data_IF_057694814593
#
_entry.id   IF_057694814593
#
_cell.length_a   1.000
_cell.length_b   1.000
_cell.length_c   1.000
_cell.angle_alpha   90.00
_cell.angle_beta   90.00
_cell.angle_gamma   90.00
#
_symmetry.space_group_name_H-M   'P 1'
#
loop_
_entity.id
_entity.type
_entity.pdbx_description
1 polymer ?
#
# COMPACT_ATOMS: atom_id res chain seq x y z
N UNK A 1 0.53 -2.09 0.02
CA UNK A 1 -0.33 -2.31 -1.31
C UNK A 1 -1.53 -3.01 -2.04
N UNK A 2 -1.64 -4.02 -0.66
CA UNK A 2 -3.07 -4.53 -0.84
C UNK A 2 -4.13 -4.02 -0.82
N UNK A 3 -4.64 -3.17 0.65
CA UNK A 3 -4.82 -2.55 1.48
C UNK A 3 -5.06 -1.17 0.51
N UNK A 4 -4.40 -0.50 0.17
CA UNK A 4 -4.91 0.73 -0.77
C UNK A 4 -5.46 0.37 -1.86
N UNK A 5 -4.83 -0.93 -2.63
CA UNK A 5 -5.65 -1.31 -3.98
C UNK A 5 -7.30 -1.77 -4.08
N UNK A 6 -7.50 -2.18 -2.50
CA UNK A 6 -8.97 -2.47 -1.79
C UNK A 6 -9.96 -1.21 -1.79
N UNK A 7 -8.95 -0.16 -1.26
CA UNK A 7 -9.98 1.26 -1.19
C UNK A 7 -9.47 1.93 -2.71
N UNK A 8 -8.86 1.66 -3.74
CA UNK A 8 -8.97 1.76 -4.48
C UNK A 8 -9.91 1.67 -5.67
N UNK A 9 -10.23 0.48 -5.37
CA UNK A 9 -11.33 -0.53 -6.04
C UNK A 9 -12.99 0.27 -5.53
N UNK A 10 -13.25 0.45 -4.22
CA UNK A 10 -14.34 1.18 -3.51
C UNK A 10 -14.46 2.41 -4.29
N UNK A 11 -13.38 3.49 -3.83
CA UNK A 11 -13.75 4.46 -4.98
C UNK A 11 -14.15 4.73 -6.24
N UNK A 12 -12.70 3.91 -7.38
CA UNK A 12 -13.84 3.29 -8.51
C UNK A 12 -15.19 3.14 -8.62
N UNK A 13 -14.92 1.90 -8.34
CA UNK A 13 -16.77 1.37 -8.04
C UNK A 13 -17.70 2.58 -7.45
N UNK A 14 -17.46 3.08 -6.17
CA UNK A 14 -18.32 4.44 -5.96
C UNK A 14 -18.97 5.17 -7.17
N UNK A 15 -17.62 5.73 -8.24
CA UNK A 15 -17.61 6.87 -8.53
C UNK A 15 -18.11 6.36 -9.62
N UNK A 16 -18.60 5.10 -10.34
CA UNK A 16 -18.45 4.49 -11.02
C UNK A 16 -20.69 4.52 -11.18
N UNK A 17 -20.94 3.80 -9.82
CA UNK A 17 -22.20 3.60 -9.70
C UNK A 17 -23.01 5.19 -9.03
N UNK A 18 -22.04 6.09 -9.04
CA UNK A 18 -22.76 7.70 -8.62
C UNK A 18 -22.74 8.02 -10.08
N UNK A 19 -22.19 7.98 -11.19
CA UNK A 19 -22.17 8.64 -12.37
C UNK A 19 -23.27 7.90 -12.90
N UNK A 20 -23.87 6.58 -13.06
CA UNK A 20 -25.24 5.54 -13.16
C UNK A 20 -26.26 6.71 -12.69
N UNK A 21 -26.53 6.81 -11.60
CA UNK A 21 -27.32 7.32 -10.95
C UNK A 21 -27.46 8.74 -11.33
N UNK A 22 -26.80 9.57 -11.57
CA UNK A 22 -27.11 11.03 -12.25
C UNK A 22 -26.96 11.02 -13.63
N UNK A 23 -26.52 10.01 -14.25
CA UNK A 23 -26.85 9.70 -15.41
C UNK A 23 -25.31 10.34 -15.99
N UNK A 24 -24.32 10.47 -15.84
CA UNK A 24 -23.37 11.54 -15.87
C UNK A 24 -22.39 10.64 -16.75
N UNK A 25 -22.04 10.82 -18.12
CA UNK A 25 -20.83 10.25 -18.91
C UNK A 25 -19.57 10.53 -18.85
N UNK A 26 -19.59 11.66 -18.40
CA UNK A 26 -18.20 12.32 -18.15
C UNK A 26 -17.35 11.42 -16.76
N UNK A 27 -18.45 11.33 -15.78
CA UNK A 27 -17.92 11.22 -14.35
C UNK A 27 -17.59 9.44 -14.48
N UNK A 28 -18.60 9.12 -15.33
CA UNK A 28 -18.48 7.20 -15.79
C UNK A 28 -17.23 7.07 -16.41
N UNK A 29 -17.22 7.97 -17.69
CA UNK A 29 -15.52 7.76 -18.53
C UNK A 29 -14.33 7.54 -17.73
N UNK A 30 -14.36 8.86 -17.20
CA UNK A 30 -13.48 9.26 -16.33
C UNK A 30 -12.62 7.87 -15.15
N UNK A 31 -13.85 7.35 -14.72
CA UNK A 31 -13.37 6.47 -13.47
C UNK A 31 -13.43 4.82 -14.25
N UNK A 32 -14.22 5.03 -15.05
CA UNK A 32 -14.33 3.37 -15.46
C UNK A 32 -12.61 2.79 -15.79
N UNK A 33 -11.46 3.80 -16.44
CA UNK A 33 -10.28 2.69 -16.33
C UNK A 33 -9.89 2.80 -15.32
N UNK A 34 -10.07 3.26 -14.51
CA UNK A 34 -9.48 2.73 -13.31
C UNK A 34 -9.97 1.91 -12.11
N UNK A 35 -10.89 1.46 -12.73
CA UNK A 35 -12.38 0.38 -12.26
C UNK A 35 -11.58 -0.70 -12.69
N UNK A 36 -11.43 -1.11 -13.95
CA UNK A 36 -10.63 -1.59 -14.40
C UNK A 36 -9.21 -2.53 -14.59
N UNK A 37 -8.31 -1.20 -13.91
CA UNK A 37 -6.66 -1.62 -13.21
C UNK A 37 -7.07 -1.56 -11.83
N UNK A 38 -8.34 -1.03 -11.21
CA UNK A 38 -8.22 -1.72 -9.83
C UNK A 38 -8.71 -2.97 -9.55
N UNK A 39 -9.32 -3.80 -10.42
CA UNK A 39 -9.66 -5.24 -10.53
C UNK A 39 -8.51 -5.68 -10.72
N UNK A 40 -7.60 -5.27 -11.63
CA UNK A 40 -6.76 -6.12 -12.64
C UNK A 40 -5.50 -6.15 -11.30
N UNK A 41 -5.18 -4.91 -10.35
CA UNK A 41 -4.26 -5.04 -9.35
C UNK A 41 -4.54 -5.87 -8.36
N UNK A 42 -5.89 -5.97 -8.14
CA UNK A 42 -6.53 -6.65 -6.54
C UNK A 42 -5.86 -8.48 -7.22
N UNK A 43 -6.41 -8.44 -8.40
CA UNK A 43 -6.34 -10.24 -9.19
C UNK A 43 -5.00 -10.03 -9.13
N UNK A 44 -3.91 -9.47 -9.21
CA UNK A 44 -2.31 -9.97 -9.37
C UNK A 44 -2.03 -9.94 -7.65
N UNK A 45 -2.65 -8.95 -6.92
CA UNK A 45 -2.11 -8.96 -5.45
C UNK A 45 -2.94 -10.63 -5.19
N UNK A 46 -4.00 -11.10 -5.13
CA UNK A 46 -4.61 -12.20 -4.61
C UNK A 46 -3.65 -13.58 -5.39
N UNK A 47 -3.26 -13.40 -6.32
CA UNK A 47 -2.43 -14.11 -7.30
C UNK A 47 -0.87 -14.54 -6.61
N UNK A 48 -0.27 -13.13 -6.39
CA UNK A 48 1.36 -13.19 -5.09
C UNK A 48 0.97 -14.17 -3.86
N UNK A 49 -0.37 -13.67 -3.46
CA UNK A 49 -0.01 -13.95 -2.11
C UNK A 49 -0.34 -15.22 -2.26
N UNK A 50 -1.11 -16.48 -3.30
CA UNK A 50 -1.23 -17.49 -3.17
C UNK A 50 -0.13 -18.12 -3.65
N UNK A 51 0.84 -17.54 -4.56
CA UNK A 51 1.92 -17.79 -4.72
C UNK A 51 2.88 -18.02 -3.68
N UNK A 52 2.98 -16.76 -2.72
CA UNK A 52 3.83 -17.23 -1.35
C UNK A 52 3.34 -18.10 -0.22
N UNK A 53 1.64 -18.01 -0.17
CA UNK A 53 1.23 -19.43 0.53
C UNK A 53 2.16 -20.67 0.70
N UNK A 54 1.88 -21.26 -0.97
CA UNK A 54 2.44 -22.38 -1.57
C UNK A 54 3.64 -22.19 -1.89
N UNK A 55 4.59 -21.68 -1.81
CA UNK A 55 6.15 -21.26 -1.45
C UNK A 55 5.93 -21.51 0.06
N UNK A 56 5.36 -21.45 0.90
CA UNK A 56 5.57 -21.79 2.37
C UNK A 56 5.11 -22.88 2.86
N UNK A 57 4.31 -23.38 2.08
CA UNK A 57 3.64 -25.01 2.36
C UNK A 57 4.98 -26.06 2.09
N UNK A 58 4.86 -25.60 0.80
CA UNK A 58 6.56 -26.54 -0.08
C UNK A 58 7.69 -26.45 1.17
N UNK A 59 7.99 -25.58 1.38
CA UNK A 59 9.10 -25.20 2.41
C UNK A 59 8.86 -25.82 3.67
N UNK A 60 7.74 -25.62 4.31
CA UNK A 60 7.79 -26.49 5.61
C UNK A 60 7.86 -28.10 5.50
N UNK A 61 7.01 -28.40 4.47
CA UNK A 61 6.66 -29.57 4.24
C UNK A 61 8.41 -30.37 3.97
N UNK A 62 9.27 -29.70 3.14
CA UNK A 62 10.73 -30.27 2.83
C UNK A 62 11.38 -29.87 4.33
N UNK A 63 11.47 -29.36 5.34
CA UNK A 63 12.12 -28.96 6.42
C UNK A 63 11.50 -30.09 7.41
N UNK A 64 9.99 -30.37 7.60
CA UNK A 64 10.10 -31.41 8.03
C UNK A 64 10.15 -32.68 7.62
N UNK A 65 10.23 -33.23 6.40
CA UNK A 65 10.87 -34.37 5.82
C UNK A 65 12.26 -34.49 5.78
N UNK A 66 13.37 -33.29 6.01
CA UNK A 66 14.59 -33.26 6.51
C UNK A 66 14.97 -33.63 8.03
N UNK A 67 13.86 -33.31 9.18
CA UNK A 67 14.48 -33.29 10.48
C UNK A 67 13.40 -35.10 10.02
N UNK A 68 12.93 -35.33 9.60
CA UNK A 68 12.43 -36.91 10.21
C UNK A 68 13.16 -37.73 9.70
N UNK A 69 14.26 -37.57 8.35
CA UNK A 69 15.22 -38.26 8.07
C UNK A 69 16.50 -38.19 8.83
N UNK A 70 16.66 -37.09 9.07
CA UNK A 70 17.71 -36.75 10.22
C UNK A 70 17.56 -37.73 11.46
N UNK A 71 16.16 -37.65 12.03
CA UNK A 71 16.13 -38.40 13.52
C UNK A 71 15.86 -39.46 13.07
N UNK A 72 15.13 -40.34 12.09
CA UNK A 72 16.03 -41.79 11.63
C UNK A 72 17.50 -42.01 11.25
N UNK A 73 18.17 -41.28 10.93
CA UNK A 73 19.54 -41.15 11.47
C UNK A 73 20.19 -41.40 12.82
N UNK A 74 19.84 -40.29 13.30
CA UNK A 74 20.29 -39.87 15.08
C UNK A 74 19.47 -41.38 15.85
N UNK A 75 18.59 -41.46 15.25
CA UNK A 75 17.89 -42.97 15.85
C UNK A 75 18.84 -44.45 15.86
N UNK A 76 19.35 -44.37 14.40
CA UNK A 76 20.45 -45.67 14.41
C UNK A 76 21.86 -45.38 14.93
N UNK A 77 22.46 -43.73 14.77
CA UNK A 77 23.56 -43.16 15.65
C UNK A 77 23.57 -43.24 17.05
N UNK A 78 22.13 -43.25 17.49
CA UNK A 78 22.39 -43.50 19.09
C UNK A 78 21.96 -44.96 19.18
N UNK A 79 21.48 -45.33 19.02
CA UNK A 79 21.78 -47.24 19.18
C UNK A 79 23.41 -47.27 18.80
N UNK A 80 24.70 -46.93 18.04
CA UNK A 80 25.35 -46.99 18.55
C UNK A 80 26.76 -46.08 19.16
N UNK A 81 26.05 -45.24 20.03
CA UNK A 81 26.29 -44.18 21.07
C UNK A 81 25.81 -44.79 21.92
N UNK A 82 24.97 -45.09 22.43
CA UNK A 82 24.68 -45.22 24.05
C UNK A 82 25.62 -46.08 24.90
N UNK A 83 26.71 -45.45 25.06
CA UNK A 83 27.67 -46.13 25.75
C UNK A 83 28.10 -44.47 26.47
N UNK A 84 28.42 -43.60 25.91
CA UNK A 84 28.90 -42.46 26.53
C UNK A 84 27.66 -41.43 26.19
N UNK A 85 27.40 -40.33 27.40
CA UNK A 85 27.14 -39.28 27.16
C UNK A 85 25.50 -38.74 27.87
N UNK A 86 25.32 -39.33 28.98
CA UNK A 86 23.97 -38.85 29.90
C UNK A 86 24.80 -37.55 30.12
N UNK A 87 25.26 -36.04 29.51
CA UNK A 87 25.03 -34.74 30.30
C UNK A 87 25.26 -34.12 29.09
N UNK A 88 24.12 -33.51 28.09
CA UNK A 88 23.52 -32.04 28.15
C UNK A 88 22.14 -31.83 27.40
N UNK A 89 21.01 -32.10 28.09
CA UNK A 89 19.87 -31.23 28.15
C UNK A 89 19.80 -30.10 28.82
N UNK A 90 20.21 -29.12 28.14
CA UNK A 90 19.85 -27.50 28.36
C UNK A 90 20.13 -26.62 27.11
N UNK A 91 19.22 -26.43 26.82
CA UNK A 91 19.07 -25.06 25.82
C UNK A 91 19.10 -25.36 24.29
N UNK A 92 18.54 -26.28 23.63
CA UNK A 92 17.75 -25.45 21.96
C UNK A 92 16.51 -25.71 21.40
N UNK A 93 16.60 -24.03 21.07
CA UNK A 93 15.34 -23.96 20.32
C UNK A 93 14.20 -23.78 20.43
N UNK A 94 13.70 -23.04 21.62
CA UNK A 94 11.87 -22.14 21.24
C UNK A 94 12.17 -21.24 20.61
N UNK A 95 13.12 -20.20 19.80
CA UNK A 95 12.67 -19.39 18.97
C UNK A 95 12.46 -19.53 18.01
N UNK A 96 12.76 -20.84 16.92
CA UNK A 96 12.64 -20.53 15.53
C UNK A 96 10.91 -20.90 15.59
N UNK A 97 10.50 -22.10 16.06
CA UNK A 97 8.98 -22.09 16.05
C UNK A 97 8.11 -20.87 16.42
N UNK A 98 8.29 -19.43 17.31
CA UNK A 98 7.85 -18.48 17.77
C UNK A 98 7.65 -17.89 16.35
N UNK A 99 8.97 -17.86 15.38
CA UNK A 99 9.09 -16.83 14.08
C UNK A 99 7.78 -17.08 13.18
N UNK A 100 8.45 -18.34 13.10
CA UNK A 100 7.25 -18.94 11.89
C UNK A 100 5.60 -19.27 12.29
N UNK A 101 5.26 -18.77 13.26
CA UNK A 101 3.72 -18.83 13.47
C UNK A 101 3.07 -17.72 13.51
N UNK A 102 4.27 -16.48 14.04
CA UNK A 102 4.23 -15.10 14.02
C UNK A 102 4.01 -14.72 12.50
N UNK A 103 4.61 -15.44 11.41
CA UNK A 103 4.81 -15.03 10.07
C UNK A 103 3.56 -15.53 9.13
N UNK A 104 2.88 -16.56 10.30
CA UNK A 104 1.81 -17.21 9.38
C UNK A 104 0.32 -16.85 9.45
N UNK A 105 0.50 -15.95 11.13
CA UNK A 105 -0.90 -15.08 11.20
C UNK A 105 -1.35 -13.98 10.37
N UNK A 106 -0.30 -13.34 10.14
CA UNK A 106 0.17 -12.08 9.37
C UNK A 106 -0.92 -12.75 8.27
N UNK A 107 -0.20 -13.33 7.30
CA UNK A 107 -1.04 -13.65 5.79
C UNK A 107 -2.29 -13.87 6.14
N UNK A 108 -3.07 -14.45 7.03
CA UNK A 108 -4.31 -15.12 6.87
C UNK A 108 -5.47 -14.22 7.14
N UNK A 109 -4.95 -12.60 7.78
CA UNK A 109 -5.41 -11.68 7.99
C UNK A 109 -5.74 -10.77 7.02
N UNK A 110 -4.98 -10.35 6.03
CA UNK A 110 -4.63 -9.28 4.90
C UNK A 110 -6.07 -10.05 3.77
N UNK A 111 -5.76 -11.30 3.53
CA UNK A 111 -6.73 -11.45 2.22
C UNK A 111 -8.16 -11.56 2.56
N UNK A 112 -8.49 -12.03 4.55
CA UNK A 112 -9.82 -11.92 4.52
C UNK A 112 -9.79 -10.30 4.46
N UNK A 113 -9.07 -9.19 4.63
CA UNK A 113 -9.62 -7.58 4.85
C UNK A 113 -9.88 -7.56 3.28
N UNK A 114 -9.10 -8.08 2.17
CA UNK A 114 -9.41 -7.60 0.84
C UNK A 114 -11.10 -7.96 0.23
N UNK A 115 -10.88 -9.25 0.66
CA UNK A 115 -12.68 -9.95 -0.39
C UNK A 115 -13.53 -9.51 0.90
N UNK A 116 -13.67 -8.96 1.99
CA UNK A 116 -14.29 -8.56 2.79
C UNK A 116 -14.91 -7.00 2.45
N UNK A 117 -13.69 -6.16 2.07
CA UNK A 117 -13.97 -4.83 1.36
C UNK A 117 -14.42 -4.56 -0.03
N UNK A 118 -14.06 -5.91 -0.83
CA UNK A 118 -14.64 -5.98 -2.24
C UNK A 118 -16.38 -6.72 -2.11
N UNK A 119 -16.66 -7.35 -0.78
CA UNK A 119 -17.98 -8.02 -0.65
C UNK A 119 -19.01 -6.89 -0.48
N UNK A 120 -18.13 -5.72 0.24
CA UNK A 120 -18.94 -4.41 1.18
C UNK A 120 -19.45 -4.02 0.29
N UNK A 121 -18.53 -3.82 -0.93
CA UNK A 121 -18.65 -2.87 -1.98
C UNK A 121 -20.08 -3.21 -2.84
N UNK A 122 -19.19 -4.62 -2.70
CA UNK A 122 -21.14 -5.50 -4.02
C UNK A 122 -22.26 -4.71 -3.04
N UNK A 123 -22.02 -5.40 -1.88
CA UNK A 123 -23.43 -5.76 -0.93
C UNK A 123 -23.96 -4.06 -0.68
N UNK A 124 -23.68 -3.29 -0.72
CA UNK A 124 -23.54 -1.73 -0.79
C UNK A 124 -24.21 -1.27 -1.95
N UNK A 125 -23.50 -1.70 -3.54
CA UNK A 125 -23.57 -1.36 -4.23
C UNK A 125 -25.80 -2.01 -4.80
N UNK A 126 -25.72 -3.46 -4.12
CA UNK A 126 -26.14 -4.35 -4.78
C UNK A 126 -27.75 -3.29 -3.55
N UNK A 127 -27.59 -3.33 -2.44
CA UNK A 127 -28.67 -3.19 -1.66
C UNK A 127 -29.38 -2.08 -2.31
N UNK A 128 -28.70 -0.73 -2.21
CA UNK A 128 -29.03 0.28 -2.61
C UNK A 128 -29.86 0.12 -4.01
N UNK A 129 -29.48 -0.81 -5.10
CA UNK A 129 -30.06 -1.08 -6.22
C UNK A 129 -31.30 -2.02 -5.97
N UNK A 130 -31.82 -2.28 -5.21
CA UNK A 130 -33.03 -3.36 -4.71
C UNK A 130 -33.75 -2.77 -3.97
N UNK A 131 -33.16 -1.69 -3.17
CA UNK A 131 -34.27 -0.78 -2.13
C UNK A 131 -35.64 0.28 -3.20
N UNK A 132 -36.29 -0.09 -2.85
CA UNK A 132 -37.80 0.95 -3.21
C UNK A 132 -37.34 2.08 -2.84
N UNK A 133 -36.35 3.21 -3.21
CA UNK A 133 -35.83 4.76 -2.36
C UNK A 133 -35.99 5.05 -3.71
N UNK A 134 -36.35 6.74 -2.95
CA UNK A 134 -36.13 7.38 -3.95
C UNK A 134 -34.99 8.08 -4.86
N UNK A 135 -34.87 8.30 -5.93
CA UNK A 135 -33.25 8.56 -6.23
C UNK A 135 -32.57 9.67 -5.97
N UNK A 136 -33.08 10.55 -5.86
CA UNK A 136 -32.65 11.57 -4.35
C UNK A 136 -31.95 11.31 -3.38
N UNK A 137 -32.74 10.21 -3.17
CA UNK A 137 -32.19 9.51 -1.39
C UNK A 137 -30.84 8.43 -1.57
N UNK A 138 -31.11 7.98 -2.65
CA UNK A 138 -29.97 7.11 -3.82
C UNK A 138 -28.24 7.83 -3.45
N UNK A 139 -29.03 8.92 -4.25
CA UNK A 139 -27.99 9.75 -4.61
C UNK A 139 -26.98 10.14 -3.85
N UNK A 140 -27.64 10.52 -2.82
CA UNK A 140 -27.30 11.17 -1.32
C UNK A 140 -26.36 10.28 -0.45
N UNK A 141 -26.96 8.51 -0.66
CA UNK A 141 -26.50 7.83 0.57
C UNK A 141 -24.82 6.84 -0.31
N UNK A 142 -25.14 7.28 -1.50
CA UNK A 142 -24.08 6.94 -2.44
C UNK A 142 -23.19 7.54 -2.58
N UNK A 143 -23.66 8.92 -2.59
CA UNK A 143 -22.15 10.35 -2.40
C UNK A 143 -21.75 10.23 -1.48
N UNK A 144 -22.08 10.29 -0.23
CA UNK A 144 -21.99 10.56 1.22
C UNK A 144 -20.64 9.75 1.19
N UNK A 145 -21.42 8.24 1.37
CA UNK A 145 -20.54 6.85 1.05
C UNK A 145 -18.78 6.58 0.04
N UNK A 146 -19.07 7.34 -0.81
CA UNK A 146 -18.16 7.92 -1.86
C UNK A 146 -17.13 8.58 -1.74
N UNK A 147 -17.25 9.88 -0.61
CA UNK A 147 -16.94 10.83 -0.40
C UNK A 147 -15.98 10.63 1.02
N UNK A 148 -16.65 9.64 2.06
CA UNK A 148 -15.57 8.88 3.34
C UNK A 148 -14.93 8.03 2.48
N UNK A 149 -14.94 7.24 1.86
CA UNK A 149 -14.01 6.53 1.07
C UNK A 149 -12.61 7.26 0.39
N UNK A 150 -12.64 8.60 -0.08
CA UNK A 150 -12.14 9.11 -0.79
C UNK A 150 -11.65 10.24 0.57
N UNK A 151 -11.90 10.36 1.56
CA UNK A 151 -11.12 10.30 2.83
C UNK A 151 -9.68 10.27 3.13
N UNK A 152 -9.77 8.49 2.89
CA UNK A 152 -8.95 8.33 3.19
C UNK A 152 -7.55 7.99 2.54
N UNK A 153 -7.73 8.72 1.19
CA UNK A 153 -7.23 8.94 0.10
C UNK A 153 -6.45 10.62 0.44
N UNK A 154 -6.04 11.10 1.02
CA UNK A 154 -6.20 12.69 1.66
C UNK A 154 -5.02 12.65 2.83
N UNK A 155 -5.08 11.44 3.26
CA UNK A 155 -4.14 10.97 4.24
C UNK A 155 -2.55 10.45 3.68
N UNK A 156 -2.68 9.86 2.30
CA UNK A 156 -1.54 10.20 1.56
C UNK A 156 -0.29 11.85 1.34
N UNK A 157 -1.49 12.65 1.43
CA UNK A 157 -0.91 14.06 0.46
C UNK A 157 -1.02 14.59 1.83
N UNK A 158 -1.51 14.63 2.99
CA UNK A 158 -1.45 15.06 4.10
C UNK A 158 0.12 14.75 5.45
N UNK A 159 0.02 13.35 5.24
CA UNK A 159 1.59 12.47 5.70
C UNK A 159 2.42 13.11 5.20
N UNK A 160 2.56 13.19 3.88
CA UNK A 160 3.53 14.27 3.06
C UNK A 160 4.16 15.94 3.32
N UNK A 161 2.50 16.20 3.86
CA UNK A 161 2.79 17.82 3.98
C UNK A 161 3.51 18.10 5.96
N UNK A 162 2.86 16.39 6.16
CA UNK A 162 3.48 16.64 7.99
C UNK A 162 5.18 16.52 7.61
N UNK A 163 5.26 15.32 6.99
CA UNK A 163 6.62 14.93 6.67
C UNK A 163 7.89 15.92 6.51
N UNK A 164 7.05 16.87 5.30
CA UNK A 164 7.83 18.32 4.80
C UNK A 164 7.92 19.04 6.23
N UNK A 165 7.04 19.41 6.46
CA UNK A 165 6.83 20.63 7.46
C UNK A 165 7.93 19.95 8.67
N UNK A 166 7.96 18.67 9.20
CA UNK A 166 9.03 18.61 9.92
C UNK A 166 10.43 17.86 9.73
N UNK A 167 10.77 17.85 8.33
CA UNK A 167 11.99 17.57 7.78
C UNK A 167 12.31 19.01 7.28
N UNK A 168 11.66 20.10 7.27
CA UNK A 168 12.14 21.20 6.59
C UNK A 168 12.62 20.96 4.97
N UNK A 169 12.11 19.99 4.68
CA UNK A 169 12.71 19.28 3.61
C UNK A 169 11.74 18.83 2.34
N UNK A 170 11.59 19.36 0.71
CA UNK A 170 10.37 19.12 0.15
C UNK A 170 10.70 17.52 -0.61
N UNK A 171 11.87 16.67 -0.22
CA UNK A 171 12.26 16.12 -1.22
C UNK A 171 10.97 14.63 -1.45
N UNK A 172 10.58 14.73 -0.45
CA UNK A 172 8.73 13.97 -0.19
C UNK A 172 8.07 13.83 -1.07
N UNK A 173 7.98 14.93 -1.94
CA UNK A 173 7.03 15.44 -2.69
C UNK A 173 7.27 15.20 -4.02
N UNK A 174 6.68 14.81 -4.62
CA UNK A 174 6.90 14.85 -6.33
C UNK A 174 6.29 15.87 -7.10
N UNK A 175 6.77 16.38 -7.58
CA UNK A 175 6.35 18.15 -8.08
C UNK A 175 5.83 17.77 -9.56
N UNK A 176 6.21 16.44 -10.06
CA UNK A 176 5.11 16.06 -11.18
C UNK A 176 3.17 15.86 -10.71
N UNK A 177 3.81 15.13 -9.89
CA UNK A 177 2.55 14.18 -9.07
C UNK A 177 1.43 15.02 -8.65
N UNK A 178 2.24 16.21 -7.79
CA UNK A 178 1.61 17.57 -7.17
C UNK A 178 1.41 18.54 -8.29
N UNK A 179 1.36 18.38 -9.23
CA UNK A 179 0.96 19.59 -10.66
C UNK A 179 -0.26 18.76 -11.14
N UNK A 180 -0.31 17.88 -11.77
CA UNK A 180 -1.33 16.73 -12.31
C UNK A 180 -2.39 16.68 -11.37
N UNK A 181 -2.11 16.08 -10.24
CA UNK A 181 -3.29 16.02 -9.30
C UNK A 181 -4.20 17.32 -8.86
N UNK A 182 -3.41 18.38 -8.46
CA UNK A 182 -4.34 19.62 -8.14
C UNK A 182 -4.78 20.24 -9.80
N UNK A 183 -4.05 20.42 -10.79
CA UNK A 183 -4.66 20.24 -11.96
C UNK A 183 -6.52 19.32 -12.22
N UNK A 184 -6.14 18.41 -11.98
CA UNK A 184 -7.23 17.45 -12.31
C UNK A 184 -8.49 17.93 -10.91
N UNK A 185 -8.19 17.45 -10.06
CA UNK A 185 -8.73 18.39 -8.60
C UNK A 185 -9.61 19.77 -9.30
N UNK A 186 -8.82 20.53 -9.64
CA UNK A 186 -9.61 21.92 -10.26
C UNK A 186 -10.52 22.04 -11.15
N UNK A 187 -9.97 21.25 -12.35
CA UNK A 187 -10.55 20.54 -13.39
C UNK A 187 -12.30 19.98 -12.92
N UNK A 188 -11.91 19.33 -12.04
CA UNK A 188 -13.48 18.33 -11.43
C UNK A 188 -14.10 19.62 -10.31
N UNK A 189 -13.89 20.06 -9.76
CA UNK A 189 -14.31 21.48 -9.31
C UNK A 189 -14.80 22.49 -10.24
N UNK A 190 -14.43 22.93 -11.19
CA UNK A 190 -14.90 23.44 -11.87
C UNK A 190 -15.99 22.78 -12.77
N UNK A 191 -15.97 22.05 -12.78
CA UNK A 191 -17.18 21.04 -13.89
C UNK A 191 -18.70 20.77 -12.79
N UNK A 192 -18.24 20.32 -11.11
CA UNK A 192 -19.22 19.95 -10.26
C UNK A 192 -19.67 21.43 -9.82
N UNK A 193 -19.32 22.47 -10.35
CA UNK A 193 -19.55 24.13 -10.12
C UNK A 193 -20.75 24.53 -11.40
N UNK A 194 -20.44 23.46 -12.51
CA UNK A 194 -21.07 23.88 -14.04
C UNK A 194 -22.12 22.84 -13.83
N UNK A 195 -22.20 21.85 -13.20
CA UNK A 195 -23.58 20.63 -12.56
C UNK A 195 -24.06 21.10 -11.17
N UNK A 196 -23.56 21.79 -10.41
CA UNK A 196 -24.37 21.90 -9.07
C UNK A 196 -24.14 20.97 -8.40
N UNK A 197 -23.28 19.74 -8.38
CA UNK A 197 -22.80 18.81 -7.76
C UNK A 197 -21.93 19.01 -6.65
N UNK A 198 -22.40 19.04 -5.19
CA UNK A 198 -21.93 19.24 -4.06
C UNK A 198 -21.14 17.92 -3.87
N UNK A 199 -21.32 16.95 -4.01
CA UNK A 199 -21.07 15.76 -4.03
C UNK A 199 -19.60 15.05 -4.91
N UNK A 200 -19.00 15.83 -5.88
CA UNK A 200 -18.29 16.42 -6.71
C UNK A 200 -17.21 17.48 -6.02
N UNK A 201 -17.97 18.67 -5.62
CA UNK A 201 -17.30 19.39 -5.40
C UNK A 201 -16.56 19.37 -4.18
N UNK A 202 -17.08 19.58 -3.26
CA UNK A 202 -16.91 19.21 -1.92
C UNK A 202 -14.91 18.29 -1.71
N UNK A 203 -15.10 17.01 -2.35
CA UNK A 203 -14.02 15.98 -2.90
C UNK A 203 -12.49 16.98 -3.06
N UNK A 204 -13.41 17.42 -4.61
CA UNK A 204 -11.92 18.41 -5.04
C UNK A 204 -11.82 19.15 -4.79
N UNK A 205 -12.71 19.86 -4.47
CA UNK A 205 -12.00 21.26 -3.77
C UNK A 205 -11.21 21.15 -2.32
N UNK A 206 -11.42 20.28 -1.59
CA UNK A 206 -10.38 19.85 -0.85
C UNK A 206 -9.32 19.43 -1.25
N UNK A 207 -9.22 19.07 -2.35
CA UNK A 207 -7.57 18.10 -2.92
C UNK A 207 -7.38 19.42 -3.76
N UNK A 208 -7.76 20.88 -4.22
CA UNK A 208 -7.30 21.99 -4.95
C UNK A 208 -6.43 22.37 -3.61
N UNK A 209 -7.16 22.59 -2.34
CA UNK A 209 -6.98 23.22 -1.36
C UNK A 209 -5.46 22.65 -0.82
N UNK A 210 -5.33 21.34 -0.73
CA UNK A 210 -4.14 20.62 -0.19
C UNK A 210 -2.82 20.75 -1.23
N UNK A 211 -3.43 20.43 -2.70
CA UNK A 211 -2.10 21.00 -3.80
C UNK A 211 -1.95 22.19 -3.33
N UNK A 212 -2.31 23.46 -2.79
CA UNK A 212 -1.84 24.63 -2.51
C UNK A 212 -1.08 24.54 -1.67
N UNK A 213 -1.54 23.72 -0.81
CA UNK A 213 -0.53 23.53 0.45
C UNK A 213 0.49 22.94 0.11
N UNK A 214 1.10 22.10 -0.64
CA UNK A 214 1.86 21.40 -1.28
C UNK A 214 2.91 22.20 -1.86
N UNK A 215 1.91 23.21 -2.92
CA UNK A 215 2.95 24.09 -3.62
C UNK A 215 3.86 25.02 -2.96
N UNK A 216 2.81 25.46 -1.93
CA UNK A 216 3.53 26.56 -0.99
C UNK A 216 5.30 25.78 -0.19
N UNK A 217 4.78 24.95 0.24
CA UNK A 217 5.61 23.95 1.15
C UNK A 217 6.71 23.54 0.05
N UNK A 218 6.58 23.62 -1.26
CA UNK A 218 7.61 23.71 -2.70
C UNK A 218 8.38 24.21 -2.74
N UNK A 219 7.69 25.87 -2.46
CA UNK A 219 8.39 27.08 -2.40
C UNK A 219 9.17 27.33 -1.88
N UNK A 220 8.73 26.81 -0.30
CA UNK A 220 9.12 27.40 0.62
C UNK A 220 10.37 26.64 1.54
N UNK A 221 10.32 25.34 0.97
CA UNK A 221 11.32 24.70 1.93
C UNK A 221 12.46 24.24 0.52
N UNK A 222 13.53 24.12 0.87
CA UNK A 222 14.49 23.39 -0.22
C UNK A 222 14.23 21.74 -0.29
N UNK A 223 15.04 21.73 -1.31
CA UNK A 223 15.16 20.20 -2.26
C UNK A 223 16.39 19.56 -1.97
N UNK A 224 16.13 18.87 -0.49
CA UNK A 224 17.79 18.84 -0.74
C UNK A 224 18.07 17.00 -0.59
N UNK A 225 18.35 15.99 -1.75
CA UNK A 225 18.71 15.41 -1.42
C UNK A 225 19.46 13.96 -0.11
N UNK A 226 19.04 13.02 0.66
CA UNK A 226 19.92 12.66 0.80
C UNK A 226 21.25 12.54 0.39
N UNK A 227 22.54 12.71 0.79
CA UNK A 227 23.57 12.31 0.46
C UNK A 227 23.79 10.73 1.36
N UNK A 228 23.88 10.27 -0.02
CA UNK A 228 24.28 9.08 0.43
C UNK A 228 25.44 8.54 1.13
N UNK A 229 26.14 7.89 1.89
CA UNK A 229 27.23 8.06 2.06
C UNK A 229 28.12 7.40 1.03
N UNK A 230 28.52 8.10 0.48
CA UNK A 230 29.72 7.77 -0.28
C UNK A 230 30.67 6.79 0.10
N UNK A 231 30.50 5.49 -0.32
CA UNK A 231 31.24 4.13 -0.04
C UNK A 231 32.81 4.54 0.29
N UNK A 232 33.29 4.09 0.83
CA UNK A 232 34.86 4.06 1.38
C UNK A 232 35.85 4.07 0.45
N UNK A 233 35.46 3.76 -0.99
CA UNK A 233 35.87 3.54 -2.37
C UNK A 233 35.91 4.38 -3.15
N UNK A 234 35.02 5.36 -3.04
CA UNK A 234 34.13 6.17 -3.76
C UNK A 234 35.69 8.05 -3.06
N UNK A 235 35.20 8.11 -1.39
CA UNK A 235 36.00 8.77 -1.02
C UNK A 235 38.02 8.84 -1.20
N UNK A 236 38.00 7.28 -1.27
CA UNK A 236 39.29 6.62 -1.10
C UNK A 236 39.99 7.86 -2.82
N UNK A 237 39.02 7.61 -3.48
CA UNK A 237 39.58 8.09 -5.21
C UNK A 237 39.44 10.16 -4.91
N UNK A 238 38.66 10.48 -4.60
CA UNK A 238 38.77 11.83 -4.16
C UNK A 238 40.02 12.94 -3.53
N UNK A 239 40.61 11.32 -2.61
CA UNK A 239 41.82 12.05 -2.03
C UNK A 239 42.95 12.58 -2.92
N UNK A 240 43.17 13.66 -3.20
CA UNK A 240 44.92 14.53 -4.03
C UNK A 240 46.02 13.22 -3.46
N UNK A 241 46.51 12.49 -4.53
CA UNK A 241 47.53 11.83 -3.91
C UNK A 241 48.49 13.04 -3.11
N UNK A 242 48.93 12.97 -2.23
CA UNK A 242 49.34 13.33 -1.15
C UNK A 242 51.70 13.36 -2.23
N UNK A 243 51.64 14.56 -2.47
CA UNK A 243 53.06 14.87 -3.67
C UNK A 243 54.03 14.29 -2.16
N UNK A 244 54.69 13.01 -2.38
CA UNK A 244 55.40 12.51 -1.21
C UNK A 244 56.84 12.79 -2.28
N UNK A 245 58.14 13.33 -1.35
CA UNK A 245 59.26 13.23 -1.85
C UNK A 245 59.76 13.83 -3.61
N UNK A 246 60.55 14.84 -3.08
CA UNK A 246 62.49 14.36 -2.09
C UNK A 246 62.77 15.89 -1.83
N UNK A 247 63.30 15.62 -0.49
CA UNK A 247 64.11 16.45 0.37
C UNK A 247 65.16 15.84 0.10
N UNK A 248 66.22 16.27 -1.07
CA UNK A 248 67.78 16.64 -0.98
C UNK A 248 68.38 17.33 -1.64
#
# INVERSE_FOLDING_TARGET
>A
LIIISGFMLGNCAGWVAYSYIIQDFFVLIANAPGLVMSIWLNLNAAKLIYQDNLRLSNNNRNVNMTDESSSAQDHINIKEKHADLARQEEGFSTGDVVQHDQKRKSVLSHDQLVILMVVLWIVTFSSVSFAPINIDTVQAVVGIVVNLNLVFFYGGPLSTIVTVMKTQNSISIHRRTLFMNTANATFWTAYAISIVDYYIMIPNGLGVLLGIVQVFLVIIFPRIPFDEPKSEDEQAVELPKAHATDTE
#
